data_IF_689688846909
#
_entry.id   IF_689688846909
#
_cell.length_a   1.000
_cell.length_b   1.000
_cell.length_c   1.000
_cell.angle_alpha   90.00
_cell.angle_beta   90.00
_cell.angle_gamma   90.00
#
_symmetry.space_group_name_H-M   'P 1'
#
loop_
_entity.id
_entity.type
_entity.pdbx_description
1 polymer ?
#
# COMPACT_ATOMS: atom_id res chain seq x y z
N UNK A 1 -31.54 46.00 28.18
CA UNK A 1 -30.24 45.51 26.79
C UNK A 1 -28.76 44.86 27.44
N UNK A 2 -28.49 43.99 26.43
CA UNK A 2 -27.15 42.93 26.98
C UNK A 2 -27.19 41.78 27.80
N UNK A 3 -26.77 41.02 27.57
CA UNK A 3 -26.21 40.10 27.28
C UNK A 3 -26.57 39.03 26.77
N UNK A 4 -26.37 38.30 25.36
CA UNK A 4 -26.40 37.16 25.13
C UNK A 4 -25.22 36.17 25.19
N UNK A 5 -24.93 35.23 25.88
CA UNK A 5 -24.11 34.34 26.64
C UNK A 5 -23.77 33.52 25.39
N UNK A 6 -22.70 34.13 24.51
CA UNK A 6 -21.95 33.15 23.67
C UNK A 6 -21.33 31.84 23.97
N UNK A 7 -22.14 30.75 23.82
CA UNK A 7 -21.62 29.58 23.88
C UNK A 7 -20.75 29.32 22.65
N UNK A 8 -19.55 29.46 22.46
CA UNK A 8 -18.58 29.34 21.77
C UNK A 8 -17.16 28.44 21.99
N UNK A 9 -17.34 28.13 23.12
CA UNK A 9 -15.98 27.78 23.84
C UNK A 9 -15.98 26.19 23.10
N UNK A 10 -16.94 25.75 23.90
CA UNK A 10 -17.00 23.92 23.51
C UNK A 10 -16.97 23.35 22.28
N UNK A 11 -17.26 23.74 21.17
CA UNK A 11 -17.73 23.16 20.19
C UNK A 11 -16.03 23.15 19.43
N UNK A 12 -15.52 24.40 19.22
CA UNK A 12 -14.12 24.13 18.44
C UNK A 12 -13.29 23.24 19.14
N UNK A 13 -13.55 23.31 20.18
CA UNK A 13 -12.77 22.03 21.43
C UNK A 13 -12.84 20.63 20.76
N UNK A 14 -14.22 20.27 20.08
CA UNK A 14 -14.60 19.07 20.08
C UNK A 14 -14.05 18.59 18.38
N UNK A 15 -14.28 20.05 17.43
CA UNK A 15 -14.27 19.54 16.32
C UNK A 15 -12.27 19.38 15.93
N UNK A 16 -11.83 20.42 16.77
CA UNK A 16 -9.97 20.17 16.88
C UNK A 16 -9.95 18.75 17.39
N UNK A 17 -10.36 18.50 18.34
CA UNK A 17 -10.07 16.55 19.26
C UNK A 17 -10.49 15.62 18.24
N UNK A 18 -11.49 15.63 17.23
CA UNK A 18 -11.92 14.91 16.22
C UNK A 18 -11.29 15.14 15.12
N UNK A 19 -10.95 16.06 14.48
CA UNK A 19 -9.96 16.22 13.52
C UNK A 19 -8.12 15.28 13.93
N UNK A 20 -8.16 15.87 15.37
CA UNK A 20 -6.66 15.34 15.66
C UNK A 20 -6.97 13.46 15.35
N UNK A 21 -8.03 13.10 16.20
CA UNK A 21 -8.61 11.89 16.20
C UNK A 21 -8.52 10.69 15.06
N UNK A 22 -9.21 11.68 13.90
CA UNK A 22 -9.01 11.14 12.48
C UNK A 22 -7.65 11.23 12.33
N UNK A 23 -6.68 12.07 12.14
CA UNK A 23 -5.41 12.24 11.81
C UNK A 23 -4.59 11.40 12.59
N UNK A 24 -4.90 10.82 13.60
CA UNK A 24 -4.58 9.61 14.56
C UNK A 24 -5.01 8.09 14.12
N UNK A 25 -5.73 8.49 13.48
CA UNK A 25 -6.45 6.79 12.76
C UNK A 25 -5.57 6.56 11.63
N UNK A 26 -5.32 8.06 10.97
CA UNK A 26 -4.67 7.77 9.28
C UNK A 26 -3.14 7.30 9.31
N UNK A 27 -3.03 7.18 10.80
CA UNK A 27 -1.67 5.78 10.82
C UNK A 27 -1.86 4.31 10.28
N UNK A 28 -1.94 4.49 8.40
CA UNK A 28 -2.08 3.15 8.43
C UNK A 28 -0.39 2.44 8.36
N UNK A 29 -0.81 1.24 8.73
CA UNK A 29 0.13 0.65 8.54
C UNK A 29 1.57 1.00 9.27
N UNK A 30 2.50 0.40 10.58
CA UNK A 30 3.55 0.89 10.51
C UNK A 30 4.82 0.30 9.22
N UNK A 31 5.59 1.28 8.68
CA UNK A 31 5.60 1.12 7.29
C UNK A 31 7.33 0.58 7.87
N UNK A 32 7.52 -0.64 8.40
CA UNK A 32 9.31 -0.64 8.85
C UNK A 32 9.93 -0.22 7.30
N UNK A 33 10.88 0.61 7.64
CA UNK A 33 12.03 0.66 6.50
C UNK A 33 13.38 0.10 6.96
N UNK A 34 14.03 -0.35 5.74
CA UNK A 34 15.26 -0.93 6.14
C UNK A 34 15.89 -0.36 4.63
N UNK A 35 17.52 -0.49 5.08
CA UNK A 35 18.36 -0.32 3.91
C UNK A 35 18.75 -1.92 2.85
N UNK A 36 18.92 -2.60 4.04
CA UNK A 36 19.28 -4.28 4.13
C UNK A 36 17.79 -5.35 3.85
N UNK A 37 18.05 -5.95 2.74
CA UNK A 37 16.37 -7.17 2.87
C UNK A 37 17.77 -8.64 3.10
N UNK A 38 17.71 -9.09 4.25
CA UNK A 38 18.12 -10.20 4.81
C UNK A 38 17.98 -11.50 3.49
N UNK A 39 19.00 -12.12 2.93
CA UNK A 39 20.13 -12.29 2.93
C UNK A 39 20.96 -11.37 2.29
N UNK A 40 20.39 -10.11 1.75
CA UNK A 40 21.02 -9.29 0.40
C UNK A 40 20.81 -7.97 1.09
N UNK A 41 22.13 -7.36 0.18
CA UNK A 41 22.56 -6.00 0.66
C UNK A 41 22.68 -5.71 -0.74
N UNK A 42 21.58 -4.63 -0.89
CA UNK A 42 21.78 -3.81 -2.35
C UNK A 42 23.10 -2.85 -2.69
N UNK A 43 22.98 -2.98 -4.08
CA UNK A 43 24.71 -2.49 -3.82
C UNK A 43 24.32 0.18 -3.93
N UNK A 44 22.64 0.11 -4.30
CA UNK A 44 22.86 1.02 -4.04
C UNK A 44 22.05 1.09 -2.84
N UNK A 45 22.08 2.36 -2.04
CA UNK A 45 21.42 2.23 -0.76
C UNK A 45 19.74 2.93 -0.97
N UNK A 46 19.06 1.97 -1.59
CA UNK A 46 17.45 1.63 -1.14
C UNK A 46 16.90 2.14 0.04
N UNK A 47 15.89 3.02 0.24
CA UNK A 47 14.99 2.67 1.15
C UNK A 47 13.67 1.67 0.97
N UNK A 48 13.63 0.99 1.17
CA UNK A 48 12.82 -0.32 1.55
C UNK A 48 11.82 -0.72 2.32
N UNK A 49 10.43 -0.73 1.93
CA UNK A 49 9.55 -0.03 2.74
C UNK A 49 8.88 -1.57 2.45
N UNK A 50 8.20 -2.06 3.72
CA UNK A 50 7.25 -3.42 3.79
C UNK A 50 5.72 -2.70 4.13
N UNK A 51 4.85 -3.51 3.60
CA UNK A 51 3.76 -2.64 3.67
C UNK A 51 2.47 -4.09 3.46
N UNK A 52 2.01 -4.71 4.86
CA UNK A 52 0.58 -5.54 4.61
C UNK A 52 -0.73 -5.41 4.46
N UNK A 53 -1.24 -5.72 3.94
CA UNK A 53 -2.93 -5.46 3.92
C UNK A 53 -3.91 -6.95 3.42
N UNK A 54 -4.94 -6.49 3.74
CA UNK A 54 -6.15 -7.32 4.06
C UNK A 54 -6.77 -6.93 3.28
N UNK A 55 -8.08 -6.97 2.41
CA UNK A 55 -8.80 -6.61 1.58
C UNK A 55 -10.04 -7.67 0.97
N UNK A 56 -11.21 -7.33 1.27
CA UNK A 56 -12.62 -8.12 0.23
C UNK A 56 -13.00 -7.24 -0.81
N UNK A 57 -12.16 -6.30 -1.03
CA UNK A 57 -12.61 -5.02 -2.11
C UNK A 57 -11.21 -4.16 -3.23
N UNK A 58 -11.63 -4.22 -4.20
CA UNK A 58 -10.94 -3.20 -4.60
C UNK A 58 -10.15 -1.97 -3.71
N UNK A 59 -9.17 -1.32 -3.41
CA UNK A 59 -8.83 -0.75 -2.40
C UNK A 59 -6.84 -0.56 -2.78
N UNK A 60 -6.40 1.09 -2.42
CA UNK A 60 -4.99 1.59 -2.15
C UNK A 60 -4.44 0.72 -1.56
N UNK A 61 -3.21 0.31 -1.50
CA UNK A 61 -2.28 -0.60 -0.44
C UNK A 61 -1.36 0.07 -0.47
N UNK A 62 -0.54 1.52 -1.44
CA UNK A 62 0.35 2.29 -1.17
C UNK A 62 -0.01 3.51 -1.25
N UNK A 63 0.31 4.54 -0.67
CA UNK A 63 -0.74 5.71 -1.45
C UNK A 63 0.26 6.46 -2.29
N UNK A 64 -0.45 6.88 -2.92
CA UNK A 64 0.93 8.05 -4.06
C UNK A 64 2.03 9.08 -3.53
N UNK A 65 2.85 8.70 -3.95
CA UNK A 65 4.02 9.64 -3.98
C UNK A 65 4.32 10.49 -5.11
N UNK A 66 3.97 12.34 -4.67
CA UNK A 66 3.64 13.11 -6.04
C UNK A 66 5.68 13.13 -6.94
N UNK A 67 5.54 12.61 -8.17
CA UNK A 67 6.13 12.68 -8.89
C UNK A 67 7.36 11.46 -9.02
N UNK A 68 6.88 10.29 -7.88
CA UNK A 68 7.50 9.24 -7.59
C UNK A 68 6.87 8.05 -8.46
N UNK A 69 7.89 7.03 -8.55
CA UNK A 69 6.69 5.85 -8.98
C UNK A 69 7.56 4.93 -7.62
N UNK A 70 6.37 3.99 -7.29
CA UNK A 70 5.97 2.79 -6.56
C UNK A 70 6.91 1.55 -7.33
N UNK A 71 7.74 0.91 -6.99
CA UNK A 71 8.44 -0.52 -7.16
C UNK A 71 8.57 -1.00 -6.39
N UNK A 72 7.71 -2.54 -6.51
CA UNK A 72 7.63 -3.77 -6.38
C UNK A 72 8.39 -4.34 -6.43
N UNK A 73 9.65 -5.16 -5.31
CA UNK A 73 10.68 -6.31 -5.42
C UNK A 73 10.01 -7.35 -4.75
N UNK A 74 9.39 -7.53 -3.89
CA UNK A 74 8.78 -8.89 -3.82
C UNK A 74 7.30 -8.87 -3.26
N UNK A 75 6.50 -9.78 -3.17
CA UNK A 75 5.43 -10.07 -2.83
C UNK A 75 4.38 -11.55 -2.52
N UNK A 76 3.78 -11.49 -1.57
CA UNK A 76 3.47 -12.60 -1.38
C UNK A 76 1.72 -12.19 -1.05
N UNK A 77 0.66 -13.44 -1.81
CA UNK A 77 -0.61 -13.16 -1.87
C UNK A 77 -1.27 -14.21 -1.57
N UNK A 78 -2.30 -14.09 -0.89
CA UNK A 78 -3.37 -15.46 -0.14
C UNK A 78 -4.61 -15.25 -0.75
N UNK A 79 -5.72 -15.38 -0.79
CA UNK A 79 -6.40 -15.83 -0.72
C UNK A 79 -7.59 -16.34 0.00
N UNK A 80 -8.96 -15.97 0.28
CA UNK A 80 -9.76 -16.85 1.08
C UNK A 80 -10.99 -17.45 0.25
N UNK A 81 -10.71 -17.40 -1.16
CA UNK A 81 -11.49 -18.06 -1.70
C UNK A 81 -11.45 -17.73 -3.38
N UNK A 82 -12.22 -17.94 -3.97
CA UNK A 82 -11.27 -17.94 -5.92
C UNK A 82 -11.47 -16.37 -6.01
N UNK A 83 -10.62 -15.93 -6.88
CA UNK A 83 -10.56 -14.44 -7.15
C UNK A 83 -9.30 -14.41 -7.78
N UNK A 84 -9.48 -13.33 -8.96
CA UNK A 84 -8.60 -12.77 -9.77
C UNK A 84 -7.93 -11.47 -8.95
N UNK A 85 -6.94 -11.63 -9.03
CA UNK A 85 -5.96 -10.58 -8.09
C UNK A 85 -5.36 -9.51 -9.24
N UNK A 86 -5.52 -8.45 -9.85
CA UNK A 86 -4.67 -7.21 -10.34
C UNK A 86 -4.24 -6.35 -9.65
N UNK A 87 -2.80 -5.79 -9.57
CA UNK A 87 -2.32 -4.86 -8.68
C UNK A 87 -2.51 -3.51 -10.17
N UNK A 88 -3.28 -2.26 -9.90
CA UNK A 88 -2.91 -1.22 -11.00
C UNK A 88 -2.48 0.22 -10.04
N UNK A 89 -2.16 0.56 -11.47
CA UNK A 89 -1.76 2.44 -10.93
C UNK A 89 -2.70 3.34 -10.93
N UNK A 90 -3.04 3.63 -9.45
CA UNK A 90 -3.97 4.68 -9.48
C UNK A 90 -5.53 4.49 -9.18
N UNK A 91 -5.65 3.16 -9.34
CA UNK A 91 -6.96 2.01 -9.15
C UNK A 91 -7.82 2.13 -10.47
N UNK A 92 -6.95 2.50 -11.51
CA UNK A 92 -7.49 2.33 -12.81
C UNK A 92 -6.63 1.73 -13.71
N UNK A 93 -5.58 2.39 -14.13
CA UNK A 93 -4.90 2.23 -14.91
C UNK A 93 -3.98 0.46 -14.54
N UNK A 94 -3.39 0.10 -15.73
CA UNK A 94 -2.94 -1.39 -15.64
C UNK A 94 -1.37 -0.52 -15.22
N UNK A 95 -0.65 -1.33 -14.51
CA UNK A 95 0.85 -1.41 -13.69
C UNK A 95 1.53 -1.93 -14.85
N UNK A 96 3.05 -1.52 -15.18
CA UNK A 96 3.99 -1.92 -15.68
C UNK A 96 4.59 -3.39 -14.77
N UNK A 97 4.48 -4.27 -15.79
CA UNK A 97 4.46 -5.89 -14.92
C UNK A 97 3.37 -6.24 -14.66
N UNK A 98 2.64 -6.05 -14.68
CA UNK A 98 1.16 -6.46 -14.17
C UNK A 98 1.04 -8.13 -14.81
N UNK A 99 0.57 -8.74 -13.43
CA UNK A 99 0.16 -10.46 -13.94
C UNK A 99 -1.36 -10.00 -13.63
N UNK A 100 -2.35 -11.36 -13.81
CA UNK A 100 -3.46 -11.47 -13.56
C UNK A 100 -3.24 -12.72 -13.04
N UNK A 101 -3.23 -12.58 -11.14
CA UNK A 101 -3.32 -14.21 -10.53
C UNK A 101 -4.91 -14.45 -10.82
N UNK A 102 -4.85 -15.52 -10.70
CA UNK A 102 -6.06 -16.48 -10.91
C UNK A 102 -5.69 -17.28 -9.27
N UNK A 103 -6.17 -16.92 -8.23
CA UNK A 103 -6.02 -17.18 -6.82
C UNK A 103 -7.38 -18.15 -6.93
N UNK A 104 -7.22 -19.19 -6.05
CA UNK A 104 -8.09 -20.09 -5.18
C UNK A 104 -7.79 -20.24 -4.15
N UNK A 105 -9.38 -20.48 -3.32
CA UNK A 105 -9.57 -20.24 -1.56
C UNK A 105 -7.93 -21.16 -1.11
N UNK A 106 -7.45 -20.29 -0.21
CA UNK A 106 -6.06 -21.22 0.76
C UNK A 106 -4.94 -21.02 -0.28
N UNK A 107 -5.24 -20.74 -1.41
CA UNK A 107 -3.87 -21.02 -2.29
C UNK A 107 -3.35 -18.98 -2.11
N UNK A 108 -1.77 -19.12 -2.54
CA UNK A 108 -1.48 -17.82 -2.63
C UNK A 108 -0.20 -17.76 -3.75
N UNK A 109 0.65 -16.92 -3.87
CA UNK A 109 1.28 -16.72 -5.10
C UNK A 109 2.91 -15.69 -3.92
N UNK A 110 4.01 -16.65 -4.22
CA UNK A 110 4.88 -15.54 -3.60
C UNK A 110 5.92 -14.97 -4.61
N UNK A 111 6.32 -14.26 -4.60
CA UNK A 111 8.44 -13.66 -5.47
C UNK A 111 8.61 -13.08 -4.11
N UNK A 112 9.83 -14.25 -3.96
CA UNK A 112 10.65 -13.20 -3.39
C UNK A 112 11.74 -12.61 -3.69
N UNK A 113 12.45 -11.66 -3.04
CA UNK A 113 13.43 -10.44 -3.47
C UNK A 113 14.30 -11.45 -4.16
N UNK A 114 14.57 -10.94 -5.21
CA UNK A 114 15.55 -11.06 -6.25
C UNK A 114 16.34 -10.13 -6.48
N UNK A 115 17.87 -9.90 -6.47
CA UNK A 115 18.90 -9.52 -7.32
C UNK A 115 19.61 -9.71 -8.70
N UNK A 116 19.40 -8.90 -9.69
CA UNK A 116 20.54 -9.27 -10.52
C UNK A 116 21.45 -7.87 -10.87
N UNK A 117 22.76 -8.24 -11.04
CA UNK A 117 24.16 -7.04 -10.96
C UNK A 117 23.61 -6.46 -9.27
N UNK A 118 23.37 -6.99 -8.41
CA UNK A 118 23.10 -6.42 -6.92
C UNK A 118 22.45 -5.19 -6.70
N UNK A 119 21.53 -5.49 -7.77
CA UNK A 119 20.37 -4.33 -7.93
C UNK A 119 19.06 -5.60 -7.74
N UNK A 120 17.68 -5.04 -7.06
CA UNK A 120 16.90 -5.31 -6.88
C UNK A 120 15.79 -5.53 -8.05
N UNK A 121 15.63 -6.74 -8.44
CA UNK A 121 14.41 -6.96 -9.87
C UNK A 121 13.03 -6.40 -9.13
N UNK A 122 13.11 -5.27 -10.30
CA UNK A 122 11.21 -5.08 -10.04
C UNK A 122 10.48 -5.86 -10.69
N UNK A 123 9.34 -6.40 -10.15
CA UNK A 123 7.98 -7.19 -10.36
C UNK A 123 7.49 -5.96 -11.01
N UNK A 124 6.84 -4.96 -10.58
CA UNK A 124 5.71 -4.08 -11.05
C UNK A 124 6.03 -2.47 -10.57
N UNK A 125 5.65 -1.92 -11.34
CA UNK A 125 6.07 -0.37 -11.21
C UNK A 125 4.99 0.71 -11.58
N UNK A 126 4.31 1.43 -10.86
CA UNK A 126 3.59 2.25 -10.85
C UNK A 126 3.65 4.02 -11.99
N UNK A 127 3.00 4.15 -12.69
CA UNK A 127 3.27 5.60 -13.40
C UNK A 127 3.37 6.67 -11.83
N UNK A 128 4.62 7.36 -12.64
CA UNK A 128 5.11 8.75 -11.38
C UNK A 128 3.29 9.54 -10.53
N UNK A 129 3.58 9.75 -9.43
CA UNK A 129 2.33 9.95 -9.03
C UNK A 129 0.74 9.47 -8.89
N UNK A 130 1.61 7.95 -9.12
CA UNK A 130 0.09 7.26 -8.72
C UNK A 130 0.49 6.33 -7.70
N UNK A 131 -0.74 6.11 -6.93
CA UNK A 131 -0.63 5.11 -5.98
C UNK A 131 -0.24 3.60 -6.26
N UNK A 132 -0.13 2.87 -5.40
CA UNK A 132 -0.43 1.40 -5.66
C UNK A 132 -1.60 0.98 -5.45
N UNK A 133 -2.37 0.17 -5.99
CA UNK A 133 -4.04 -0.64 -5.98
C UNK A 133 -4.06 -1.63 -6.41
N UNK A 134 -5.02 -2.42 -5.40
CA UNK A 134 -5.34 -3.71 -5.72
C UNK A 134 -6.81 -3.63 -5.95
N UNK A 135 -6.79 -4.65 -6.99
CA UNK A 135 -8.58 -5.13 -8.01
C UNK A 135 -8.39 -6.12 -7.54
N UNK A 136 -9.90 -6.56 -6.89
CA UNK A 136 -10.27 -8.24 -7.28
C UNK A 136 -11.87 -8.26 -7.73
N UNK A 137 -11.98 -9.33 -8.69
CA UNK A 137 -12.89 -9.66 -9.67
C UNK A 137 -13.76 -10.30 -8.75
N UNK A 138 -13.86 -10.60 -7.42
CA UNK A 138 -14.75 -11.18 -6.67
C UNK A 138 -15.00 -10.59 -5.36
N UNK A 139 -15.82 -10.56 -3.99
CA UNK A 139 -16.06 -9.88 -2.86
C UNK A 139 -15.07 -11.20 -1.87
N UNK A 140 -13.96 -11.59 -2.45
CA UNK A 140 -13.58 -12.59 -1.67
C UNK A 140 -12.02 -11.58 -0.32
N UNK A 141 -11.56 -11.78 0.55
CA UNK A 141 -10.70 -11.66 0.85
C UNK A 141 -9.27 -12.18 1.03
N UNK A 142 -8.23 -11.57 0.33
CA UNK A 142 -7.16 -11.72 -0.39
C UNK A 142 -6.21 -10.61 0.56
N UNK A 143 -5.19 -11.47 1.34
CA UNK A 143 -4.16 -10.37 1.92
C UNK A 143 -2.89 -10.94 1.01
N UNK A 144 -1.71 -10.36 2.06
CA UNK A 144 -0.11 -10.25 1.52
C UNK A 144 0.63 -9.24 1.85
N UNK A 145 1.97 -9.36 1.60
CA UNK A 145 2.57 -8.47 1.92
C UNK A 145 3.18 -7.82 0.70
N UNK A 146 4.04 -6.78 1.04
CA UNK A 146 4.73 -6.23 -0.65
C UNK A 146 5.97 -5.69 0.63
N UNK A 147 7.36 -5.82 -0.47
CA UNK A 147 8.19 -5.22 -0.29
C UNK A 147 8.78 -4.40 -1.80
N UNK A 148 8.64 -3.20 -1.46
CA UNK A 148 8.80 -1.58 -2.27
C UNK A 148 9.82 -0.87 -2.17
N UNK A 149 10.42 0.32 -2.95
CA UNK A 149 10.81 1.44 -3.12
C UNK A 149 9.95 2.37 -3.53
N UNK A 150 10.78 3.76 -3.49
CA UNK A 150 9.78 5.14 -4.19
C UNK A 150 11.49 5.68 -4.91
N UNK A 151 10.78 6.34 -6.02
CA UNK A 151 11.60 6.79 -6.61
C UNK A 151 11.06 7.46 -7.89
#
# INVERSE_FOLDING_TARGET
>A
MKRFIKAYGNTAVWIGLFVLLVAMCAWSGTVTTSTNIYPFVPAKGYVIYATSFTTAASAEIVPYSTGKRIKVIAYELVANGDTNVKFTSGGADDIMGSTLWYLTQNSGVTKPVTLINQQPLVYMQTAPGASLSINLSAAQSVSGTLLYYVE
#
